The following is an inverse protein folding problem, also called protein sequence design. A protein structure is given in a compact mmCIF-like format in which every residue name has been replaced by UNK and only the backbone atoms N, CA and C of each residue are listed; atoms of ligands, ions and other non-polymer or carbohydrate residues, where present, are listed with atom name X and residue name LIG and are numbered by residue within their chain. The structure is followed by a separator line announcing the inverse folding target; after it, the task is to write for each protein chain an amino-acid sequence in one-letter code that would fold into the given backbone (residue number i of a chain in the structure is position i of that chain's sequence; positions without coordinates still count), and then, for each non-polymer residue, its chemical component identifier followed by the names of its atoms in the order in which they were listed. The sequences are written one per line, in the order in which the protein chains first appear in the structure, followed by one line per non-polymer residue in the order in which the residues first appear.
data_IF_599720242843
#
_entry.id   IF_599720242843
#
_cell.length_a   1.000
_cell.length_b   1.000
_cell.length_c   1.000
_cell.angle_alpha   90.00
_cell.angle_beta   90.00
_cell.angle_gamma   90.00
#
_symmetry.space_group_name_H-M   'P 1'
#
loop_
_entity.id
_entity.type
_entity.pdbx_description
1 polymer ?
#
# COMPACT_ATOMS: atom_id res chain seq x y z
N UNK A 1 -3.97 -3.04 -23.63
CA UNK A 1 -4.70 -4.03 -22.21
C UNK A 1 -2.96 -4.55 -21.91
N UNK A 2 -2.55 -5.45 -22.38
CA UNK A 2 -1.29 -6.43 -21.82
C UNK A 2 0.07 -5.38 -21.37
N UNK A 3 0.26 -4.23 -22.30
CA UNK A 3 1.32 -3.08 -22.31
C UNK A 3 0.28 -2.56 -20.55
N UNK A 4 -0.66 -2.04 -20.43
CA UNK A 4 -1.31 -1.35 -19.75
C UNK A 4 -1.23 -2.18 -18.08
N UNK A 5 -1.51 -3.83 -18.32
CA UNK A 5 -0.73 -4.24 -17.18
C UNK A 5 0.25 -4.82 -16.16
N UNK A 6 1.02 -4.74 -17.45
CA UNK A 6 2.71 -4.68 -17.37
C UNK A 6 3.12 -3.57 -16.68
N UNK A 7 2.90 -2.48 -16.65
CA UNK A 7 3.01 -1.36 -16.58
C UNK A 7 2.32 -1.19 -14.76
N UNK A 8 1.43 -1.82 -14.42
CA UNK A 8 0.82 -1.77 -13.09
C UNK A 8 1.56 -2.51 -12.43
N UNK A 9 2.26 -3.55 -12.46
CA UNK A 9 3.38 -4.54 -12.14
C UNK A 9 4.39 -3.77 -11.77
N UNK A 10 5.00 -3.59 -12.91
CA UNK A 10 6.24 -2.62 -12.82
C UNK A 10 6.36 -1.32 -11.86
N UNK A 11 5.61 -0.28 -12.41
CA UNK A 11 5.21 0.36 -11.09
C UNK A 11 5.27 0.08 -9.53
N UNK A 12 4.84 -0.75 -9.52
CA UNK A 12 5.26 -1.46 -7.69
C UNK A 12 6.57 -1.39 -7.36
N UNK A 13 7.50 -1.83 -7.97
CA UNK A 13 8.91 -2.37 -7.52
C UNK A 13 9.56 -0.97 -7.55
N UNK A 14 8.95 1.12 -7.94
CA UNK A 14 9.36 2.04 -8.40
C UNK A 14 8.97 2.59 -7.38
N UNK A 15 7.80 2.50 -6.42
CA UNK A 15 7.04 3.04 -5.42
C UNK A 15 6.86 2.85 -4.12
N UNK A 16 7.27 3.91 -3.16
CA UNK A 16 7.06 3.33 -1.87
C UNK A 16 5.48 3.22 -1.59
N UNK A 17 4.90 2.39 -1.00
CA UNK A 17 3.92 1.83 -0.05
C UNK A 17 2.44 2.79 -0.82
N UNK A 18 2.80 3.67 0.18
CA UNK A 18 1.96 5.13 0.36
C UNK A 18 1.61 5.39 -1.05
N UNK A 19 2.57 5.68 -1.94
CA UNK A 19 2.47 6.13 -3.56
C UNK A 19 2.22 5.07 -4.07
N UNK A 20 2.01 3.98 -3.58
CA UNK A 20 1.90 2.71 -4.96
C UNK A 20 0.28 2.62 -4.62
N UNK A 21 -0.15 2.67 -3.19
CA UNK A 21 -1.45 2.85 -2.93
C UNK A 21 -2.18 4.11 -4.03
N UNK A 22 -1.61 4.98 -3.51
CA UNK A 22 -2.13 5.99 -4.69
C UNK A 22 -2.54 6.14 -6.27
N UNK A 23 -1.28 5.39 -6.27
CA UNK A 23 -1.26 4.90 -7.91
C UNK A 23 -2.23 4.12 -8.09
N UNK A 24 -2.33 2.74 -7.13
CA UNK A 24 -3.69 2.00 -7.71
C UNK A 24 -5.13 2.86 -7.76
N UNK A 25 -5.25 3.25 -6.87
CA UNK A 25 -6.86 4.50 -6.86
C UNK A 25 -6.71 5.41 -8.08
N UNK A 26 -5.94 5.91 -8.47
CA UNK A 26 -5.76 6.98 -9.59
C UNK A 26 -5.88 5.86 -10.75
N UNK A 27 -5.85 4.54 -10.76
CA UNK A 27 -6.12 3.63 -12.11
C UNK A 27 -6.94 3.28 -12.27
N UNK A 28 -7.75 2.78 -11.00
CA UNK A 28 -8.53 2.43 -11.18
C UNK A 28 -9.87 3.21 -11.17
N UNK A 29 -9.51 4.26 -11.13
CA UNK A 29 -10.60 5.68 -11.67
C UNK A 29 -10.39 6.47 -13.10
N UNK A 30 -9.31 5.99 -13.39
CA UNK A 30 -8.77 6.12 -14.40
C UNK A 30 -9.37 5.28 -15.71
N UNK A 31 -9.51 3.80 -15.15
CA UNK A 31 -9.91 2.40 -15.92
C UNK A 31 -11.54 2.73 -15.96
N UNK A 32 -12.44 3.36 -14.82
CA UNK A 32 -14.09 3.85 -14.87
C UNK A 32 -13.77 4.77 -15.93
N UNK A 33 -13.24 5.94 -15.84
CA UNK A 33 -13.57 6.94 -16.50
C UNK A 33 -13.88 6.57 -17.96
N UNK A 34 -12.50 6.11 -18.25
CA UNK A 34 -12.47 5.62 -20.00
C UNK A 34 -13.08 4.36 -20.36
N UNK A 35 -13.85 3.70 -19.68
CA UNK A 35 -15.11 2.89 -19.58
C UNK A 35 -16.02 3.93 -20.20
N UNK A 36 -16.70 5.16 -18.91
CA UNK A 36 -17.84 5.63 -19.06
C UNK A 36 -17.22 6.49 -20.62
N UNK A 37 -15.99 7.06 -21.16
CA UNK A 37 -15.68 7.65 -22.51
C UNK A 37 -15.74 6.66 -23.75
N UNK A 38 -16.37 5.63 -23.29
CA UNK A 38 -16.47 4.58 -24.88
C UNK A 38 -14.84 4.07 -25.17
N UNK A 39 -14.22 4.21 -24.45
CA UNK A 39 -12.67 3.93 -24.74
C UNK A 39 -12.58 2.23 -24.55
N UNK A 40 -13.17 1.86 -23.84
CA UNK A 40 -13.15 0.32 -23.11
C UNK A 40 -14.47 -0.56 -23.87
N UNK A 41 -14.31 -1.89 -24.10
CA UNK A 41 -15.29 -2.38 -23.70
C UNK A 41 -15.63 -2.91 -22.28
N UNK A 42 -16.81 -3.39 -22.29
CA UNK A 42 -17.20 -4.07 -21.09
C UNK A 42 -16.08 -5.17 -20.46
N UNK A 43 -15.74 -6.12 -21.27
CA UNK A 43 -15.27 -7.20 -21.06
C UNK A 43 -13.38 -6.79 -20.39
N UNK A 44 -13.40 -5.60 -21.19
CA UNK A 44 -11.44 -5.20 -21.20
C UNK A 44 -11.99 -4.45 -19.74
N UNK A 45 -12.88 -3.42 -19.90
CA UNK A 45 -13.28 -2.86 -18.21
C UNK A 45 -12.86 -3.95 -17.03
N UNK A 46 -14.31 -4.51 -17.13
CA UNK A 46 -13.76 -5.30 -16.22
C UNK A 46 -13.03 -6.30 -16.04
N UNK A 47 -11.72 -7.07 -17.12
CA UNK A 47 -10.32 -7.11 -16.80
C UNK A 47 -9.80 -6.59 -16.07
N UNK A 48 -10.11 -5.40 -16.47
CA UNK A 48 -8.68 -4.62 -16.00
C UNK A 48 -9.27 -3.86 -14.34
N UNK A 49 -10.43 -3.60 -14.20
CA UNK A 49 -10.64 -3.66 -12.41
C UNK A 49 -10.75 -4.43 -11.41
N UNK A 50 -10.94 -5.82 -12.15
CA UNK A 50 -10.51 -6.91 -11.47
C UNK A 50 -9.19 -7.01 -10.79
N UNK A 51 -8.27 -6.89 -12.29
CA UNK A 51 -6.40 -6.73 -11.83
C UNK A 51 -6.40 -5.29 -10.86
N UNK A 52 -6.96 -4.30 -11.28
CA UNK A 52 -6.83 -2.86 -10.38
C UNK A 52 -7.14 -3.47 -9.11
N UNK A 53 -8.59 -4.08 -8.53
CA UNK A 53 -9.28 -3.93 -7.78
C UNK A 53 -8.06 -5.27 -6.56
N UNK A 54 -7.78 -6.15 -7.02
CA UNK A 54 -6.47 -7.26 -5.97
C UNK A 54 -5.40 -6.13 -6.05
N UNK A 55 -4.86 -5.28 -6.63
CA UNK A 55 -3.95 -4.50 -6.30
C UNK A 55 -4.00 -3.92 -5.40
N UNK A 56 -5.28 -3.36 -5.42
CA UNK A 56 -5.48 -2.01 -4.56
C UNK A 56 -6.14 -2.75 -3.09
N UNK A 57 -6.57 -3.64 -2.93
CA UNK A 57 -7.17 -4.58 -2.00
C UNK A 57 -5.08 -5.15 -0.97
N UNK A 58 -4.88 -5.39 -1.85
CA UNK A 58 -3.08 -5.70 -1.56
C UNK A 58 -2.33 -4.62 -0.66
N UNK A 59 -2.39 -3.54 -1.08
CA UNK A 59 -1.84 -1.97 -0.90
C UNK A 59 -2.67 -1.65 0.42
N UNK A 60 -3.49 -1.77 0.32
CA UNK A 60 -4.62 -1.40 1.73
C UNK A 60 -4.37 -2.38 2.75
N UNK A 61 -4.64 -3.30 3.02
CA UNK A 61 -3.46 -3.82 3.91
C UNK A 61 -2.34 -4.17 4.06
N UNK A 62 -1.53 -3.77 3.11
CA UNK A 62 0.11 -3.34 3.56
C UNK A 62 -0.29 -1.90 4.21
N UNK A 63 -0.92 -0.76 4.41
CA UNK A 63 -0.70 0.07 5.04
C UNK A 63 -1.54 0.22 5.53
N UNK A 64 -2.51 -0.78 5.94
CA UNK A 64 -3.30 -0.89 7.26
C UNK A 64 -2.29 -2.00 8.24
N UNK A 65 -1.79 -2.91 7.81
CA UNK A 65 -0.57 -3.68 8.47
C UNK A 65 0.73 -2.33 9.20
N UNK A 66 1.20 -1.66 8.29
CA UNK A 66 1.80 -0.98 8.96
C UNK A 66 1.31 0.43 9.87
N UNK A 67 0.06 0.54 9.64
CA UNK A 67 -0.39 1.55 10.83
C UNK A 67 -0.72 0.65 12.13
N UNK A 68 -0.70 -0.62 12.47
CA UNK A 68 -0.54 -1.45 13.44
C UNK A 68 0.31 -1.56 13.91
N UNK A 69 1.54 -1.58 13.24
CA UNK A 69 3.01 -1.61 13.72
C UNK A 69 3.29 -0.56 14.50
N UNK A 70 3.34 0.75 13.76
CA UNK A 70 3.46 2.21 14.02
C UNK A 70 2.86 2.26 15.60
N UNK A 71 1.39 2.23 15.96
CA UNK A 71 0.67 2.40 16.89
C UNK A 71 1.12 1.09 17.95
N UNK A 72 1.89 0.33 17.70
CA UNK A 72 2.30 -1.08 18.61
C UNK A 72 3.91 -0.71 19.05
N UNK A 73 4.56 0.74 18.60
CA UNK A 73 5.94 1.01 19.08
C UNK A 73 6.11 1.72 20.19
N UNK A 74 7.08 1.87 21.17
CA UNK A 74 7.32 3.37 21.73
C UNK A 74 9.06 3.72 21.73
N UNK A 75 8.73 4.66 21.77
CA UNK A 75 10.80 5.54 21.54
C UNK A 75 11.14 5.79 22.97
N UNK A 76 12.40 4.77 22.79
CA UNK A 76 13.32 5.14 23.97
C UNK A 76 13.47 6.56 24.39
N UNK A 77 13.20 7.18 25.79
CA UNK A 77 13.49 8.41 25.91
C UNK A 77 15.30 8.72 26.25
N UNK A 78 15.91 7.39 26.33
CA UNK A 78 16.82 7.52 26.57
C UNK A 78 17.87 7.44 25.49
N UNK A 79 17.46 6.38 24.34
CA UNK A 79 18.44 6.34 23.49
C UNK A 79 17.87 6.37 21.93
N UNK A 80 16.36 6.88 22.34
CA UNK A 80 15.85 7.03 21.38
C UNK A 80 15.84 5.90 20.18
N UNK A 81 15.55 4.62 20.62
CA UNK A 81 15.36 3.83 19.76
C UNK A 81 13.84 3.02 19.48
N UNK A 82 13.09 3.04 18.66
CA UNK A 82 11.72 1.93 18.54
C UNK A 82 12.12 1.08 18.99
N UNK A 83 10.91 0.51 20.21
CA UNK A 83 10.98 -0.78 20.93
C UNK A 83 9.09 -1.26 20.79
N UNK A 84 8.41 -2.14 21.07
CA UNK A 84 7.32 -2.73 21.22
C UNK A 84 6.72 -2.20 22.56
N UNK A 85 5.30 -1.86 22.39
CA UNK A 85 4.27 -1.11 23.00
C UNK A 85 4.53 -1.64 24.56
N UNK A 86 4.71 -2.69 24.91
CA UNK A 86 4.48 -3.72 25.77
C UNK A 86 5.98 -3.96 26.33
N UNK A 87 7.00 -3.42 26.23
CA UNK A 87 8.23 -3.95 26.29
C UNK A 87 8.71 -3.10 27.64
N UNK A 88 8.59 -4.34 28.80
CA UNK A 88 9.51 -3.60 29.90
C UNK A 88 10.75 -2.95 30.08
N UNK A 89 11.70 -3.26 29.00
CA UNK A 89 12.88 -2.75 28.97
C UNK A 89 13.29 -2.29 27.58
N UNK A 90 14.10 -1.05 27.11
CA UNK A 90 14.40 -0.98 25.96
C UNK A 90 15.41 -2.08 25.24
N UNK A 91 15.43 -3.10 24.35
CA UNK A 91 16.19 -4.27 23.76
C UNK A 91 17.53 -3.47 23.49
N UNK A 92 17.87 -2.07 23.25
CA UNK A 92 19.38 -1.69 23.04
C UNK A 92 19.69 -1.20 23.68
N UNK A 93 19.45 -0.39 24.75
CA UNK A 93 20.48 0.61 26.21
C UNK A 93 19.96 0.03 27.21
N UNK A 94 18.71 -1.49 27.43
CA UNK A 94 18.63 -1.87 28.42
C UNK A 94 17.51 -1.01 29.46
N UNK A 95 17.48 0.56 29.03
CA UNK A 95 16.53 1.58 30.19
C UNK A 95 14.79 0.99 30.32
N UNK A 96 14.32 0.88 31.31
CA UNK A 96 13.44 0.48 32.13
C UNK A 96 12.23 1.55 31.68
N UNK A 97 11.36 0.73 30.92
CA UNK A 97 9.79 1.52 30.34
C UNK A 97 8.66 1.77 31.58
#
# INVERSE_FOLDING_TARGET
ILKILHILETKREKLSDEKFLEYCKVVKKNILKAFEERKLTKENAKLLLRRANNLLELAEKKEEMKKIYRENLKICPECGMKNTKNANFCRYCGHRF
#
